data_IF_403954050579
#
_entry.id   IF_403954050579
#
_cell.length_a   1.000
_cell.length_b   1.000
_cell.length_c   1.000
_cell.angle_alpha   90.00
_cell.angle_beta   90.00
_cell.angle_gamma   90.00
#
_symmetry.space_group_name_H-M   'P 1'
#
loop_
_entity.id
_entity.type
_entity.pdbx_description
1 polymer ?
#
# COMPACT_ATOMS: atom_id res chain seq x y z
N UNK A 1 -39.41 46.74 -28.82
CA UNK A 1 -38.40 46.40 -28.23
C UNK A 1 -36.93 47.03 -28.13
N UNK A 2 -36.36 48.08 -27.28
CA UNK A 2 -35.31 49.09 -27.45
C UNK A 2 -34.15 47.55 -28.24
N UNK A 3 -33.77 48.32 -29.14
CA UNK A 3 -32.78 47.85 -29.97
C UNK A 3 -31.04 47.89 -28.84
N UNK A 4 -30.87 48.77 -27.80
CA UNK A 4 -29.77 48.28 -26.86
C UNK A 4 -30.36 46.83 -26.41
N UNK A 5 -31.58 46.68 -25.60
CA UNK A 5 -32.30 45.16 -24.86
C UNK A 5 -32.22 44.32 -26.24
N UNK A 6 -32.29 44.62 -26.98
CA UNK A 6 -32.18 43.26 -28.38
C UNK A 6 -30.62 42.99 -28.31
N UNK A 7 -29.58 43.85 -28.16
CA UNK A 7 -27.91 43.57 -28.36
C UNK A 7 -27.64 43.37 -26.67
N UNK A 8 -28.36 43.68 -26.44
CA UNK A 8 -27.63 43.15 -24.59
C UNK A 8 -28.49 41.57 -24.69
N UNK A 9 -29.29 40.87 -24.98
CA UNK A 9 -30.03 39.60 -25.17
C UNK A 9 -29.51 38.61 -25.85
N UNK A 10 -28.86 39.43 -27.20
CA UNK A 10 -28.33 38.70 -27.86
C UNK A 10 -26.53 38.35 -27.35
N UNK A 11 -26.00 39.33 -26.71
CA UNK A 11 -24.61 39.18 -26.45
C UNK A 11 -24.83 38.21 -25.40
N UNK A 12 -25.94 37.90 -24.43
CA UNK A 12 -26.44 37.22 -23.24
C UNK A 12 -26.31 36.07 -23.34
N UNK A 13 -26.66 35.47 -24.73
CA UNK A 13 -27.25 34.50 -25.14
C UNK A 13 -26.14 33.66 -25.14
N UNK A 14 -24.92 33.15 -25.84
CA UNK A 14 -23.48 33.34 -26.18
C UNK A 14 -22.77 32.81 -25.28
N UNK A 15 -23.15 34.13 -23.89
CA UNK A 15 -22.50 33.49 -22.47
C UNK A 15 -23.11 32.57 -21.54
N UNK A 16 -24.55 32.64 -21.82
CA UNK A 16 -25.22 32.18 -21.37
C UNK A 16 -25.18 30.56 -21.67
N UNK A 17 -24.83 30.42 -22.98
CA UNK A 17 -24.82 29.20 -23.43
C UNK A 17 -23.48 28.80 -23.44
N UNK A 18 -22.32 29.27 -23.29
CA UNK A 18 -21.05 29.02 -23.11
C UNK A 18 -20.81 28.79 -21.26
N UNK A 19 -21.59 29.29 -20.65
CA UNK A 19 -21.86 29.17 -18.62
C UNK A 19 -22.25 27.67 -18.91
N UNK A 20 -22.85 27.04 -19.69
CA UNK A 20 -23.91 26.10 -19.54
C UNK A 20 -23.39 25.00 -20.46
N UNK A 21 -22.12 25.26 -21.32
CA UNK A 21 -20.92 24.22 -22.02
C UNK A 21 -19.93 24.47 -20.81
N UNK A 22 -19.63 24.92 -19.72
CA UNK A 22 -18.23 24.38 -18.93
C UNK A 22 -19.36 23.45 -17.34
N UNK A 23 -20.18 24.06 -17.41
CA UNK A 23 -21.18 23.56 -16.22
C UNK A 23 -21.23 22.06 -16.59
N UNK A 24 -21.55 21.86 -17.72
CA UNK A 24 -22.52 20.59 -18.45
C UNK A 24 -21.38 19.46 -19.11
N UNK A 25 -20.99 19.75 -19.74
CA UNK A 25 -20.03 19.12 -20.67
C UNK A 25 -18.63 18.61 -19.78
N UNK A 26 -18.40 17.36 -19.56
CA UNK A 26 -17.76 16.49 -18.90
C UNK A 26 -16.55 16.44 -19.81
N UNK A 27 -14.94 15.98 -19.66
CA UNK A 27 -13.63 15.96 -20.32
C UNK A 27 -13.00 14.61 -20.44
N UNK A 28 -12.39 14.00 -20.91
CA UNK A 28 -11.96 13.11 -20.85
C UNK A 28 -10.75 12.67 -20.14
N UNK A 29 -10.91 13.82 -19.08
CA UNK A 29 -9.65 14.15 -17.92
C UNK A 29 -9.87 14.06 -16.85
N UNK A 30 -8.56 13.15 -16.19
CA UNK A 30 -8.52 13.08 -14.68
C UNK A 30 -7.81 14.01 -14.21
N UNK A 31 -7.89 14.98 -12.75
CA UNK A 31 -7.26 15.37 -12.11
C UNK A 31 -6.72 14.65 -11.29
N UNK A 32 -5.28 14.79 -10.89
CA UNK A 32 -4.26 14.22 -9.70
C UNK A 32 -3.43 15.40 -8.55
N UNK A 33 -3.75 15.10 -7.71
CA UNK A 33 -2.89 16.46 -7.04
C UNK A 33 -2.72 15.73 -5.22
N UNK A 34 -2.45 16.23 -4.77
CA UNK A 34 -1.76 16.20 -3.06
C UNK A 34 -3.00 15.60 -2.14
N UNK A 35 -2.74 14.53 -1.91
CA UNK A 35 -3.99 13.53 -0.81
C UNK A 35 -3.79 13.35 -0.05
N UNK A 36 -4.81 12.99 1.19
CA UNK A 36 -4.55 12.92 2.67
C UNK A 36 -3.59 12.05 2.84
N UNK A 37 -2.81 12.65 3.90
CA UNK A 37 -1.88 12.26 5.08
C UNK A 37 -2.22 11.70 5.98
N UNK A 38 -1.71 10.30 6.33
CA UNK A 38 -1.94 9.67 7.89
C UNK A 38 -0.74 9.39 8.42
N UNK A 39 -0.91 9.45 9.40
CA UNK A 39 -0.14 9.29 10.47
C UNK A 39 -0.18 7.70 11.11
N UNK A 40 1.16 6.80 10.57
CA UNK A 40 0.44 5.57 10.99
C UNK A 40 1.28 5.04 12.20
N UNK A 41 1.87 5.93 13.05
CA UNK A 41 1.89 5.26 14.15
C UNK A 41 0.65 6.00 15.38
N UNK A 42 -0.32 6.65 14.57
CA UNK A 42 -1.48 7.33 15.23
C UNK A 42 -2.63 6.39 15.11
N UNK A 43 -4.03 7.18 15.05
CA UNK A 43 -5.38 6.94 15.18
C UNK A 43 -6.45 7.28 13.70
N UNK A 44 -6.82 6.81 13.25
CA UNK A 44 -8.22 6.98 12.64
C UNK A 44 -9.19 6.38 12.30
N UNK A 45 -9.82 7.57 12.89
CA UNK A 45 -11.63 6.78 12.61
C UNK A 45 -12.16 5.96 14.28
N UNK A 46 -10.96 6.30 15.65
CA UNK A 46 -10.43 5.55 16.38
C UNK A 46 -10.19 4.07 16.65
N UNK A 47 -9.54 3.92 15.97
CA UNK A 47 -8.65 2.88 15.61
C UNK A 47 -7.53 3.07 15.13
N UNK A 48 -6.32 2.44 15.49
CA UNK A 48 -4.95 2.46 15.77
C UNK A 48 -4.87 2.15 14.02
N UNK A 49 -3.87 3.25 13.08
CA UNK A 49 -3.60 2.99 11.79
C UNK A 49 -2.74 1.61 11.59
N UNK A 50 -1.57 1.50 11.94
CA UNK A 50 -0.76 -0.14 12.93
C UNK A 50 -0.90 -0.44 14.30
N UNK A 51 -2.03 -1.25 14.52
CA UNK A 51 -2.34 -2.06 15.53
C UNK A 51 -2.10 -3.53 15.47
N UNK A 52 -0.60 -3.81 16.64
CA UNK A 52 -0.52 -5.12 16.97
C UNK A 52 -0.93 -5.43 18.03
N UNK A 53 -1.21 -6.73 17.82
CA UNK A 53 -1.69 -7.66 18.83
C UNK A 53 -1.50 -9.02 19.31
N UNK A 54 -1.14 -9.59 20.00
CA UNK A 54 -0.93 -10.29 20.59
C UNK A 54 0.59 -10.47 21.38
N UNK A 55 1.38 -9.27 21.25
CA UNK A 55 2.90 -9.07 21.48
C UNK A 55 2.88 -7.87 22.70
N UNK A 56 3.96 -7.72 22.81
CA UNK A 56 4.10 -6.43 23.95
C UNK A 56 4.92 -5.27 22.55
N UNK A 57 4.30 -4.05 22.42
CA UNK A 57 4.54 -2.98 21.68
C UNK A 57 5.35 -2.08 22.54
N UNK A 58 6.43 -0.69 22.36
CA UNK A 58 6.78 0.28 22.75
C UNK A 58 5.71 1.31 22.16
N UNK A 59 6.06 2.11 23.25
CA UNK A 59 5.35 3.91 22.85
C UNK A 59 6.56 4.56 21.59
N UNK A 60 5.33 5.01 21.32
CA UNK A 60 6.04 5.03 19.62
C UNK A 60 5.58 7.03 19.88
N UNK A 61 7.39 8.17 19.70
CA UNK A 61 7.06 9.28 19.41
C UNK A 61 6.59 10.34 18.15
N UNK A 62 6.77 11.18 18.14
CA UNK A 62 6.57 11.98 16.53
C UNK A 62 5.82 11.72 15.73
N UNK A 63 5.71 11.62 14.64
CA UNK A 63 5.19 11.44 13.42
C UNK A 63 6.00 10.22 11.99
N UNK A 64 5.05 9.49 11.81
CA UNK A 64 5.26 9.13 10.75
C UNK A 64 4.33 8.81 9.60
N UNK A 65 3.74 9.52 8.70
CA UNK A 65 2.96 10.10 8.09
C UNK A 65 3.23 9.57 6.51
N UNK A 66 2.44 8.60 5.90
CA UNK A 66 2.09 7.96 4.61
C UNK A 66 1.40 8.82 3.98
N UNK A 67 1.80 9.29 2.79
CA UNK A 67 1.10 9.95 1.84
C UNK A 67 0.52 9.81 0.69
N UNK A 68 -0.69 10.63 -0.04
CA UNK A 68 -1.33 9.91 -1.06
C UNK A 68 -1.85 10.91 -2.22
N UNK A 69 -2.34 10.57 -3.20
CA UNK A 69 -2.60 11.26 -4.57
C UNK A 69 -3.93 11.34 -4.77
N UNK A 70 -4.44 12.77 -4.76
CA UNK A 70 -5.68 12.87 -4.79
C UNK A 70 -6.24 12.39 -6.16
N UNK A 71 -7.64 11.95 -6.80
CA UNK A 71 -7.53 11.91 -8.16
C UNK A 71 -9.21 11.55 -7.90
N UNK A 72 -9.33 12.94 -9.61
CA UNK A 72 -10.58 13.03 -9.37
C UNK A 72 -11.05 13.25 -11.15
N UNK A 73 -12.09 12.36 -11.27
CA UNK A 73 -13.06 12.00 -12.73
C UNK A 73 -14.31 12.56 -12.74
N UNK A 74 -14.37 12.36 -13.91
CA UNK A 74 -15.76 13.46 -14.60
C UNK A 74 -16.08 14.19 -14.58
N UNK A 75 -14.81 15.27 -14.40
CA UNK A 75 -14.54 16.58 -14.51
C UNK A 75 -15.42 17.30 -15.42
N UNK A 76 -16.51 18.38 -15.16
CA UNK A 76 -17.01 19.61 -16.28
C UNK A 76 -15.33 20.27 -16.78
N UNK A 77 -15.83 20.73 -17.95
CA UNK A 77 -14.82 21.79 -19.06
C UNK A 77 -14.32 22.94 -17.91
N UNK A 78 -15.08 23.78 -17.23
CA UNK A 78 -14.72 24.66 -15.77
C UNK A 78 -14.25 24.19 -14.88
N UNK A 79 -14.62 22.83 -14.56
CA UNK A 79 -13.62 22.73 -13.10
C UNK A 79 -12.19 21.95 -13.83
N UNK A 80 -12.12 21.30 -14.99
CA UNK A 80 -10.93 21.18 -15.80
C UNK A 80 -10.10 22.34 -15.43
N UNK A 81 -10.24 23.51 -16.21
CA UNK A 81 -9.80 24.79 -16.71
C UNK A 81 -9.38 25.41 -15.51
N UNK A 82 -10.52 25.32 -14.15
CA UNK A 82 -9.88 25.78 -13.01
C UNK A 82 -8.60 25.02 -11.85
N UNK A 83 -8.94 24.02 -12.25
CA UNK A 83 -7.87 22.82 -11.71
C UNK A 83 -6.30 23.14 -12.50
N UNK A 84 -6.78 23.41 -13.73
CA UNK A 84 -5.18 23.29 -14.30
C UNK A 84 -5.07 24.93 -14.01
N UNK A 85 -5.53 26.11 -13.96
CA UNK A 85 -5.00 26.80 -13.65
C UNK A 85 -4.64 27.20 -12.15
N UNK A 86 -5.15 26.72 -11.47
CA UNK A 86 -4.64 26.50 -10.23
C UNK A 86 -2.96 25.94 -10.04
N UNK A 87 -2.74 25.65 -11.01
CA UNK A 87 -1.05 24.95 -10.78
C UNK A 87 -0.63 23.78 -9.83
N UNK A 88 -1.80 23.14 -9.19
CA UNK A 88 -1.61 22.70 -8.00
C UNK A 88 -2.31 21.27 -8.26
N UNK A 89 -3.05 20.87 -9.15
CA UNK A 89 -3.77 20.02 -9.99
C UNK A 89 -3.00 19.55 -10.91
N UNK A 90 -2.82 18.06 -11.65
CA UNK A 90 -2.22 17.74 -12.97
C UNK A 90 -3.29 17.03 -13.64
N UNK A 91 -3.74 17.34 -14.74
CA UNK A 91 -4.96 17.04 -15.83
C UNK A 91 -3.88 15.78 -16.40
N UNK A 92 -5.02 14.62 -16.85
CA UNK A 92 -4.51 13.86 -17.47
C UNK A 92 -5.52 13.30 -18.04
N UNK A 93 -5.47 12.52 -19.62
CA UNK A 93 -6.25 11.97 -20.31
C UNK A 93 -6.42 11.09 -19.47
N UNK A 94 -8.08 11.09 -19.13
CA UNK A 94 -8.75 9.52 -18.43
C UNK A 94 -8.10 8.40 -19.18
N UNK A 95 -7.76 7.95 -19.84
CA UNK A 95 -7.48 6.79 -20.54
C UNK A 95 -5.84 6.10 -20.18
N UNK A 96 -5.57 7.25 -19.39
CA UNK A 96 -4.09 6.73 -18.73
C UNK A 96 -4.59 5.90 -17.58
N UNK A 97 -5.51 6.79 -16.92
CA UNK A 97 -5.71 6.48 -15.70
C UNK A 97 -6.71 4.88 -15.05
N UNK A 98 -7.51 4.88 -16.27
CA UNK A 98 -8.79 3.83 -16.65
C UNK A 98 -8.20 3.39 -17.65
N UNK A 99 -7.78 2.37 -18.12
CA UNK A 99 -7.51 1.80 -19.45
C UNK A 99 -8.55 1.56 -20.36
N UNK A 100 -8.52 1.52 -21.71
CA UNK A 100 -9.95 0.95 -22.46
C UNK A 100 -10.16 -0.09 -21.99
N UNK A 101 -11.36 -0.53 -21.87
CA UNK A 101 -12.01 -1.75 -21.26
C UNK A 101 -11.85 -2.71 -20.19
N UNK A 102 -11.76 -1.74 -19.04
CA UNK A 102 -11.97 -2.23 -17.24
C UNK A 102 -13.02 -0.69 -17.08
N UNK A 103 -13.86 -1.46 -16.53
CA UNK A 103 -14.49 -0.50 -15.62
C UNK A 103 -13.73 0.55 -14.33
N UNK A 104 -14.49 1.36 -13.61
CA UNK A 104 -14.09 1.86 -12.85
C UNK A 104 -13.81 1.12 -11.75
N UNK A 105 -15.20 0.09 -11.50
CA UNK A 105 -15.04 -0.89 -10.40
C UNK A 105 -13.63 -1.99 -10.24
N UNK A 106 -13.55 -2.54 -11.21
CA UNK A 106 -12.27 -3.04 -12.07
C UNK A 106 -11.34 -2.72 -11.67
N UNK A 107 -10.96 -1.30 -11.34
CA UNK A 107 -9.67 -0.29 -11.22
C UNK A 107 -9.59 0.22 -9.75
N UNK A 108 -10.59 0.16 -9.28
CA UNK A 108 -10.77 -0.13 -7.73
C UNK A 108 -10.35 -1.20 -6.97
N UNK A 109 -10.75 -2.70 -7.66
CA UNK A 109 -10.49 -3.74 -6.90
C UNK A 109 -8.51 -3.61 -7.39
N UNK A 110 -8.58 -3.89 -8.16
CA UNK A 110 -7.05 -3.86 -8.61
C UNK A 110 -6.37 -2.85 -7.38
N UNK A 111 -6.43 -1.86 -7.60
CA UNK A 111 -5.83 -0.50 -6.55
C UNK A 111 -6.16 -0.99 -5.03
N UNK A 112 -7.42 -1.81 -4.31
CA UNK A 112 -7.54 -2.45 -3.60
C UNK A 112 -6.41 -3.86 -2.81
N UNK A 113 -6.10 -4.98 -4.00
CA UNK A 113 -5.43 -5.60 -3.86
C UNK A 113 -4.38 -5.58 -4.23
N UNK A 114 -3.75 -4.42 -4.55
CA UNK A 114 -1.92 -3.76 -4.61
C UNK A 114 -1.81 -3.24 -2.96
N UNK A 115 -3.19 -2.64 -2.87
CA UNK A 115 -2.79 -2.43 -1.02
C UNK A 115 -2.53 -2.87 -0.47
N UNK A 116 -3.71 -4.04 -0.04
CA UNK A 116 -3.38 -5.25 0.60
C UNK A 116 -1.68 -5.90 0.21
N UNK A 117 -1.59 -6.36 -0.86
CA UNK A 117 0.12 -6.57 -1.29
C UNK A 117 0.64 -6.02 -0.52
N UNK A 118 0.80 -4.15 -0.69
CA UNK A 118 1.42 -3.64 0.02
C UNK A 118 1.76 -3.78 1.37
N UNK A 119 0.36 -3.71 2.53
CA UNK A 119 0.49 -4.09 3.95
C UNK A 119 1.44 -5.39 4.30
N UNK A 120 0.64 -6.97 3.43
CA UNK A 120 1.54 -7.65 3.74
C UNK A 120 3.14 -7.87 3.56
N UNK A 121 3.99 -6.89 2.36
CA UNK A 121 5.14 -6.75 2.22
C UNK A 121 5.61 -6.21 3.16
N UNK A 122 5.07 -4.76 3.40
CA UNK A 122 5.29 -4.06 4.83
C UNK A 122 5.67 -5.00 6.03
N UNK A 123 4.39 -5.86 6.45
CA UNK A 123 4.59 -6.62 7.68
C UNK A 123 5.93 -7.73 7.24
N UNK A 124 6.11 -8.12 6.20
CA UNK A 124 7.21 -9.18 5.84
C UNK A 124 8.25 -8.37 5.71
N UNK A 125 8.51 -7.67 5.57
CA UNK A 125 9.46 -6.67 5.32
C UNK A 125 10.20 -5.80 7.23
N UNK A 126 9.12 -5.35 7.98
CA UNK A 126 9.29 -5.23 8.95
C UNK A 126 9.86 -6.53 9.94
N UNK A 127 9.16 -7.76 10.12
CA UNK A 127 9.29 -8.77 10.63
C UNK A 127 10.64 -9.65 9.84
N UNK A 128 11.09 -9.31 8.86
CA UNK A 128 12.79 -9.97 8.05
C UNK A 128 13.15 -8.68 8.51
N UNK A 129 13.27 -7.24 8.86
CA UNK A 129 14.46 -6.75 9.72
C UNK A 129 14.40 -6.69 10.89
N UNK A 130 13.45 -7.10 11.61
CA UNK A 130 13.53 -7.56 13.30
C UNK A 130 14.04 -8.82 13.36
N UNK A 131 14.54 -9.79 12.34
CA UNK A 131 15.14 -11.18 12.23
C UNK A 131 14.24 -12.00 13.19
N UNK A 132 12.76 -12.22 12.69
CA UNK A 132 12.01 -13.20 12.96
C UNK A 132 12.17 -14.41 11.57
N UNK A 133 11.98 -15.31 12.43
CA UNK A 133 12.26 -16.58 11.60
C UNK A 133 11.38 -16.99 9.99
N UNK A 134 11.58 -17.57 9.50
CA UNK A 134 11.35 -17.72 8.06
C UNK A 134 10.29 -18.56 8.19
N UNK A 135 8.95 -19.20 7.65
CA UNK A 135 8.40 -19.71 7.58
C UNK A 135 7.24 -20.25 6.15
N UNK A 136 7.02 -21.39 5.62
CA UNK A 136 6.21 -21.49 4.62
C UNK A 136 4.63 -20.78 4.72
N UNK A 137 4.24 -19.65 4.45
CA UNK A 137 3.34 -19.12 4.72
C UNK A 137 2.20 -19.37 3.72
N UNK A 138 0.98 -18.77 4.08
CA UNK A 138 -0.26 -19.11 3.21
C UNK A 138 -0.26 -17.59 2.71
N UNK A 139 -0.24 -17.38 1.18
CA UNK A 139 -0.28 -15.76 1.02
C UNK A 139 -2.23 -16.08 0.50
N UNK A 140 -2.65 -17.27 -0.23
CA UNK A 140 -3.89 -17.30 0.00
C UNK A 140 -4.38 -18.19 -0.17
N UNK A 141 -5.65 -18.31 0.41
CA UNK A 141 -6.44 -19.62 -0.17
C UNK A 141 -7.85 -19.54 -1.01
N UNK A 142 -7.63 -20.50 -1.84
CA UNK A 142 -8.69 -20.26 -3.46
C UNK A 142 -10.33 -20.66 -2.32
N UNK A 143 -11.01 -19.99 -2.75
CA UNK A 143 -12.72 -20.44 -3.17
C UNK A 143 -13.24 -20.12 -3.63
N UNK A 144 -13.59 -21.22 -4.30
CA UNK A 144 -14.00 -22.51 -3.92
C UNK A 144 -12.38 -23.04 -4.11
N UNK A 145 -12.32 -24.12 -3.13
CA UNK A 145 -11.22 -24.70 -3.09
C UNK A 145 -11.14 -25.59 -1.93
N UNK A 146 -10.07 -27.06 -1.98
CA UNK A 146 -10.07 -28.33 -0.99
C UNK A 146 -9.68 -27.96 0.51
N UNK A 147 -8.68 -26.68 0.29
CA UNK A 147 -8.40 -25.96 1.63
C UNK A 147 -9.58 -24.78 2.08
N UNK A 148 -10.52 -24.42 1.86
CA UNK A 148 -11.52 -23.27 1.65
C UNK A 148 -11.98 -23.70 3.31
N UNK A 149 -12.32 -23.08 4.52
CA UNK A 149 -12.81 -22.83 5.75
C UNK A 149 -11.89 -23.54 6.21
N UNK A 150 -10.77 -24.04 6.22
CA UNK A 150 -10.01 -25.20 6.63
C UNK A 150 -8.51 -24.84 7.37
N UNK A 151 -7.99 -23.67 6.39
CA UNK A 151 -6.94 -23.24 6.42
C UNK A 151 -7.17 -21.55 6.20
N UNK A 152 -6.78 -20.15 6.48
CA UNK A 152 -6.60 -18.78 6.18
C UNK A 152 -5.60 -18.23 5.81
N UNK A 153 -5.09 -17.68 4.81
CA UNK A 153 -4.29 -16.37 4.57
C UNK A 153 -3.27 -15.91 5.52
N UNK A 154 -1.99 -16.00 5.64
CA UNK A 154 -1.40 -15.69 6.73
C UNK A 154 -1.31 -16.94 8.21
N UNK A 155 -1.55 -17.98 7.63
CA UNK A 155 -1.14 -19.52 8.68
C UNK A 155 0.47 -19.73 7.61
N UNK A 156 1.35 -20.27 9.12
CA UNK A 156 2.46 -20.61 8.50
C UNK A 156 2.26 -21.76 8.46
N UNK A 157 2.94 -22.82 7.73
CA UNK A 157 2.60 -24.35 7.99
C UNK A 157 4.46 -24.77 8.28
N UNK A 158 4.30 -25.98 9.32
CA UNK A 158 5.35 -26.44 9.77
C UNK A 158 5.48 -27.59 9.05
N UNK A 159 4.68 -28.53 8.93
CA UNK A 159 4.56 -29.76 8.03
C UNK A 159 3.53 -30.52 7.34
N UNK A 160 3.99 -31.53 6.74
CA UNK A 160 2.99 -32.01 5.80
C UNK A 160 3.03 -33.31 6.04
N UNK A 161 1.77 -33.89 6.33
CA UNK A 161 2.03 -35.49 6.69
C UNK A 161 2.70 -35.71 7.95
N UNK A 162 3.01 -34.97 8.69
CA UNK A 162 3.63 -35.06 9.89
C UNK A 162 5.29 -35.05 9.94
N UNK A 163 5.58 -34.53 8.10
CA UNK A 163 7.01 -34.40 7.70
C UNK A 163 7.24 -32.68 8.05
N UNK A 164 8.00 -32.40 8.25
CA UNK A 164 8.32 -30.65 8.05
C UNK A 164 9.01 -29.95 6.94
N UNK A 165 8.43 -29.26 6.71
CA UNK A 165 8.37 -27.88 5.68
C UNK A 165 8.69 -26.74 6.16
N UNK A 166 9.98 -26.53 5.39
CA UNK A 166 10.44 -25.03 5.77
C UNK A 166 11.04 -24.10 4.86
N UNK A 167 10.30 -24.31 3.50
CA UNK A 167 10.60 -23.37 2.36
C UNK A 167 9.46 -24.31 1.43
N UNK A 168 9.11 -23.29 0.75
CA UNK A 168 8.38 -23.44 -0.42
C UNK A 168 8.65 -24.73 -1.25
N UNK A 169 9.82 -24.70 -1.50
CA UNK A 169 10.70 -25.99 -2.64
C UNK A 169 10.32 -27.86 -1.97
N UNK A 170 10.43 -27.47 -0.56
CA UNK A 170 10.21 -28.84 0.17
C UNK A 170 8.79 -29.17 0.70
N UNK A 171 7.76 -27.90 0.35
CA UNK A 171 5.88 -27.86 0.61
C UNK A 171 5.55 -28.52 -0.30
N UNK A 172 6.54 -27.89 -1.48
CA UNK A 172 6.08 -28.15 -2.75
C UNK A 172 6.17 -29.72 -3.37
N UNK A 173 7.26 -30.04 -3.02
CA UNK A 173 8.07 -31.65 -2.80
C UNK A 173 6.91 -32.30 -2.58
N UNK A 174 6.40 -32.23 -1.01
CA UNK A 174 6.07 -33.10 -0.17
C UNK A 174 4.43 -33.21 -1.10
N UNK A 175 3.82 -32.08 -2.04
CA UNK A 175 2.94 -32.36 -2.77
C UNK A 175 3.16 -33.05 -3.79
N UNK A 176 3.77 -33.09 -4.33
CA UNK A 176 4.50 -33.50 -6.31
C UNK A 176 4.33 -34.89 -6.14
N UNK A 177 3.97 -35.83 -4.69
CA UNK A 177 4.18 -37.09 -4.78
C UNK A 177 2.37 -37.73 -4.77
N UNK A 178 1.48 -36.84 -4.32
CA UNK A 178 0.40 -37.06 -4.03
C UNK A 178 -1.07 -37.15 -4.96
N UNK A 179 -1.94 -37.61 -5.23
CA UNK A 179 -3.14 -37.84 -5.85
C UNK A 179 -4.27 -36.80 -5.56
N UNK A 180 -5.11 -37.16 -6.59
CA UNK A 180 -6.17 -36.41 -6.61
C UNK A 180 -7.38 -37.41 -5.60
N UNK A 181 -7.94 -36.34 -4.54
CA UNK A 181 -9.05 -37.38 -3.57
C UNK A 181 -8.19 -38.01 -2.48
N UNK A 182 -6.54 -37.90 -2.68
CA UNK A 182 -6.08 -38.45 -1.17
C UNK A 182 -5.78 -37.09 -0.24
N UNK A 183 -5.93 -37.96 1.02
CA UNK A 183 -6.53 -36.84 2.20
C UNK A 183 -4.60 -36.77 2.83
N UNK A 184 -4.81 -35.12 2.85
CA UNK A 184 -3.02 -34.83 3.15
C UNK A 184 -3.48 -34.32 4.82
N UNK A 185 -2.63 -34.55 5.86
CA UNK A 185 -2.43 -33.58 6.91
C UNK A 185 -1.67 -31.98 6.95
N UNK A 186 -1.78 -30.88 7.36
CA UNK A 186 -1.04 -29.90 7.02
C UNK A 186 -1.38 -29.34 8.65
N UNK A 187 -0.03 -29.24 9.15
CA UNK A 187 0.41 -28.92 10.75
C UNK A 187 0.45 -27.29 10.34
N UNK A 188 0.10 -26.56 10.97
CA UNK A 188 -0.07 -25.19 10.99
C UNK A 188 0.18 -24.47 11.82
N UNK A 189 0.96 -22.89 12.20
CA UNK A 189 0.68 -22.19 12.92
C UNK A 189 -0.51 -21.07 12.39
N UNK A 190 -1.59 -20.86 13.87
CA UNK A 190 -2.01 -19.50 13.52
C UNK A 190 -1.55 -18.27 14.21
N UNK A 191 -1.92 -16.45 13.74
CA UNK A 191 -1.66 -15.71 14.87
C UNK A 191 -2.68 -15.58 15.80
N UNK A 192 -2.10 -15.34 16.86
CA UNK A 192 -2.96 -15.47 18.08
C UNK A 192 -3.72 -16.62 18.23
N UNK A 193 -3.25 -17.41 17.74
CA UNK A 193 -3.95 -19.49 17.97
C UNK A 193 -3.25 -20.39 18.30
N UNK A 194 -3.49 -21.16 18.83
CA UNK A 194 -3.12 -22.34 19.35
C UNK A 194 -2.45 -23.40 17.73
N UNK A 195 -1.54 -23.72 18.01
CA UNK A 195 -1.39 -24.27 16.83
C UNK A 195 -2.28 -25.85 16.69
N UNK A 196 -2.53 -26.04 14.95
CA UNK A 196 -3.50 -27.02 14.66
C UNK A 196 -3.36 -28.06 13.31
N UNK A 197 -3.98 -28.65 12.80
CA UNK A 197 -4.10 -29.64 12.03
C UNK A 197 -4.94 -29.76 11.34
N UNK A 198 -5.17 -29.22 9.67
CA UNK A 198 -5.73 -29.64 8.54
C UNK A 198 -5.99 -30.43 7.98
N UNK A 199 -7.04 -31.93 8.05
CA UNK A 199 -7.07 -32.72 7.42
C UNK A 199 -7.85 -32.37 5.82
N UNK A 200 -7.18 -32.63 4.87
CA UNK A 200 -7.58 -32.10 3.83
C UNK A 200 -7.68 -32.74 2.29
N UNK A 201 -8.50 -33.02 1.88
CA UNK A 201 -8.47 -34.34 0.52
C UNK A 201 -8.23 -33.44 -0.86
N UNK A 202 -7.66 -33.49 -1.36
CA UNK A 202 -6.42 -33.11 -2.21
C UNK A 202 -7.55 -32.96 -3.64
N UNK A 203 -8.13 -31.75 -4.37
CA UNK A 203 -8.54 -31.30 -5.78
C UNK A 203 -8.31 -32.08 -6.67
N UNK A 204 -8.36 -31.96 -8.31
CA UNK A 204 -8.05 -31.95 -9.23
C UNK A 204 -7.53 -30.34 -9.51
N UNK A 205 -6.43 -30.66 -10.13
CA UNK A 205 -5.90 -29.13 -11.22
C UNK A 205 -6.12 -29.98 -12.70
N UNK A 206 -6.04 -29.21 -13.82
CA UNK A 206 -6.42 -29.56 -14.72
C UNK A 206 -4.65 -29.90 -15.57
N UNK A 207 -3.82 -28.80 -15.32
CA UNK A 207 -2.72 -28.25 -15.46
C UNK A 207 -1.65 -29.75 -14.80
N UNK A 208 -1.87 -30.17 -13.89
CA UNK A 208 -0.91 -30.92 -12.84
C UNK A 208 -1.37 -32.51 -12.79
N UNK A 209 -0.99 -33.61 -12.73
CA UNK A 209 -1.77 -35.12 -12.58
C UNK A 209 -2.35 -35.33 -10.69
N UNK A 210 -0.75 -34.18 -10.52
CA UNK A 210 -1.16 -34.56 -8.39
C UNK A 210 -2.15 -33.82 -7.82
N UNK A 211 -2.16 -33.68 -6.76
CA UNK A 211 -3.44 -33.66 -5.88
C UNK A 211 -3.07 -31.83 -5.95
N UNK A 212 -4.32 -31.55 -5.86
CA UNK A 212 -4.16 -29.97 -5.37
C UNK A 212 -4.61 -29.69 -4.08
N UNK A 213 -4.33 -28.45 -3.49
CA UNK A 213 -4.30 -28.35 -2.41
C UNK A 213 -5.69 -26.88 -2.16
N UNK A 214 -5.33 -26.20 -3.41
CA UNK A 214 -5.82 -24.50 -3.64
C UNK A 214 -5.51 -23.85 -2.55
N UNK A 215 -4.15 -23.75 -2.52
CA UNK A 215 -3.66 -22.92 -1.56
C UNK A 215 -2.20 -22.33 -2.67
N UNK A 216 -2.08 -20.70 -2.16
CA UNK A 216 -0.82 -20.03 -2.22
C UNK A 216 0.19 -20.22 -1.69
N UNK A 217 1.37 -20.25 -1.47
CA UNK A 217 2.84 -20.40 -0.20
C UNK A 217 3.78 -19.27 -0.85
N UNK A 218 3.97 -18.93 -0.06
CA UNK A 218 5.66 -18.05 0.05
C UNK A 218 6.92 -18.40 1.31
N UNK A 219 7.69 -18.66 0.90
CA UNK A 219 8.56 -17.86 2.03
C UNK A 219 8.90 -16.75 2.67
N UNK A 220 8.34 -16.63 3.59
CA UNK A 220 8.32 -15.35 4.17
C UNK A 220 8.20 -15.10 6.29
N UNK A 221 8.78 -14.03 6.48
CA UNK A 221 9.58 -14.24 7.98
C UNK A 221 7.91 -14.44 8.42
N UNK A 222 7.52 -14.82 10.20
CA UNK A 222 6.42 -14.96 10.56
C UNK A 222 6.62 -14.95 12.11
N UNK A 223 5.62 -14.11 12.32
CA UNK A 223 5.61 -13.73 13.94
C UNK A 223 3.91 -14.69 14.49
N UNK A 224 3.73 -14.70 15.91
CA UNK A 224 2.92 -15.46 16.71
C UNK A 224 1.87 -14.16 16.71
N UNK A 225 2.05 -13.23 16.68
CA UNK A 225 1.04 -12.23 16.73
C UNK A 225 0.21 -11.81 14.88
N UNK A 226 -0.47 -10.72 15.39
CA UNK A 226 -1.17 -10.03 14.52
C UNK A 226 -0.60 -8.53 14.13
N UNK A 227 -0.63 -8.33 12.88
CA UNK A 227 -0.23 -6.91 12.58
C UNK A 227 -1.54 -6.33 11.48
N UNK A 228 -2.41 -5.60 11.96
CA UNK A 228 -3.47 -4.84 11.61
C UNK A 228 -3.42 -3.34 10.93
N UNK A 229 -3.49 -3.18 9.66
CA UNK A 229 -3.94 -1.92 9.04
C UNK A 229 -5.13 -0.98 9.12
N UNK A 230 -5.40 -0.32 9.14
CA UNK A 230 -6.85 0.25 9.78
C UNK A 230 -6.43 1.57 8.81
N UNK A 231 -6.49 1.35 7.06
CA UNK A 231 -6.94 2.38 6.69
C UNK A 231 -8.41 2.06 5.30
N UNK A 232 -9.16 2.86 5.54
CA UNK A 232 -9.98 2.70 4.40
C UNK A 232 -10.26 3.92 3.52
N UNK A 233 -10.57 3.03 2.41
CA UNK A 233 -10.22 4.12 0.57
C UNK A 233 -9.51 4.69 -0.19
N UNK A 234 -8.25 3.73 0.57
CA UNK A 234 -6.84 4.05 0.20
C UNK A 234 -6.25 3.03 -0.45
N UNK A 235 -5.65 3.26 -1.78
CA UNK A 235 -5.33 2.27 -3.04
C UNK A 235 -4.04 2.63 -3.71
N UNK A 236 -3.35 1.56 -3.98
CA UNK A 236 -1.84 1.09 -4.33
C UNK A 236 -0.73 1.04 -3.67
N UNK A 237 0.44 0.70 -4.03
CA UNK A 237 0.83 0.37 -3.76
C UNK A 237 2.25 1.10 -2.50
N UNK A 238 2.30 2.52 -2.52
CA UNK A 238 2.93 3.24 -1.70
C UNK A 238 3.14 3.67 -0.68
N UNK A 239 2.35 3.09 0.39
CA UNK A 239 2.35 2.80 1.54
C UNK A 239 3.17 2.03 2.14
N UNK A 240 3.53 0.74 1.52
CA UNK A 240 4.53 0.07 2.10
C UNK A 240 5.72 0.13 3.38
N UNK A 241 6.45 1.27 2.79
CA UNK A 241 7.61 1.52 3.64
C UNK A 241 7.19 2.34 4.52
N UNK A 242 6.26 3.23 5.06
CA UNK A 242 5.97 4.03 6.13
C UNK A 242 5.02 2.74 7.03
N UNK A 243 4.59 1.65 6.53
CA UNK A 243 3.98 0.90 7.57
C UNK A 243 4.95 -0.12 7.60
N UNK A 244 5.85 -0.67 7.20
CA UNK A 244 7.02 -0.80 7.51
C UNK A 244 7.95 -0.53 8.90
N UNK A 245 7.91 0.67 8.79
CA UNK A 245 8.41 1.62 9.91
C UNK A 245 7.76 1.66 10.95
N UNK A 246 6.62 2.00 10.63
CA UNK A 246 5.66 1.89 11.79
C UNK A 246 5.52 0.63 12.83
N UNK A 247 5.87 -0.89 12.24
CA UNK A 247 5.98 -2.04 12.78
C UNK A 247 7.13 -2.13 12.96
N UNK A 248 8.25 -1.75 13.13
CA UNK A 248 9.33 -1.76 13.69
C UNK A 248 9.64 -0.75 14.70
N UNK A 249 9.03 0.66 14.61
CA UNK A 249 8.94 1.33 15.90
C UNK A 249 8.25 0.78 16.92
N UNK A 250 6.60 0.33 16.79
CA UNK A 250 5.95 -0.20 17.84
C UNK A 250 6.64 -1.53 18.05
N UNK A 251 7.41 -2.34 17.65
CA UNK A 251 8.37 -3.72 18.19
C UNK A 251 9.53 -3.52 18.40
N UNK A 252 10.14 -2.10 18.28
CA UNK A 252 11.39 -1.83 18.96
C UNK A 252 11.48 -0.67 19.72
N UNK A 253 13.20 -0.48 21.06
CA UNK A 253 12.81 0.53 21.53
C UNK A 253 13.34 1.64 21.07
N UNK A 254 13.30 2.76 21.37
CA UNK A 254 14.38 4.17 21.26
C UNK A 254 13.52 5.00 19.88
N UNK A 255 11.86 4.51 19.11
CA UNK A 255 11.44 5.49 18.43
C UNK A 255 12.10 6.56 17.74
N UNK A 256 11.67 5.57 16.39
CA UNK A 256 12.45 5.67 14.76
C UNK A 256 12.38 7.23 14.60
N UNK A 257 11.06 8.17 14.99
CA UNK A 257 10.96 9.64 14.32
C UNK A 257 11.45 10.36 15.30
N UNK A 258 11.48 10.36 16.77
CA UNK A 258 11.86 10.70 17.64
C UNK A 258 10.65 12.03 17.81
N UNK A 259 11.27 13.54 17.62
CA UNK A 259 10.32 14.21 18.00
C UNK A 259 10.12 14.92 16.65
N UNK A 260 10.67 14.34 15.38
CA UNK A 260 10.17 14.95 14.17
C UNK A 260 8.73 14.57 13.78
N UNK A 261 8.58 15.37 13.09
CA UNK A 261 7.71 15.12 11.73
C UNK A 261 7.99 14.52 10.67
N UNK A 262 7.66 13.21 10.54
CA UNK A 262 8.73 12.34 9.10
C UNK A 262 7.92 12.48 8.41
N UNK A 263 7.33 12.31 7.35
CA UNK A 263 6.28 11.87 5.77
C UNK A 263 7.15 11.11 5.22
N UNK A 264 6.67 10.13 4.44
CA UNK A 264 7.57 9.83 3.40
C UNK A 264 6.17 8.91 2.02
N UNK A 265 6.95 8.08 1.19
CA UNK A 265 6.54 6.92 0.81
C UNK A 265 7.40 6.08 -0.21
N UNK A 266 6.92 4.92 -0.36
CA UNK A 266 7.62 3.72 -1.31
C UNK A 266 7.22 2.57 -1.22
N UNK A 267 7.18 1.99 -2.62
CA UNK A 267 6.49 0.63 -2.15
C UNK A 267 7.64 -0.03 -1.92
N UNK A 268 7.28 -1.01 -1.18
CA UNK A 268 8.04 -2.13 -0.11
C UNK A 268 8.24 -3.44 -0.98
N UNK A 269 9.37 -4.45 -1.03
CA UNK A 269 9.56 -6.07 -0.75
C UNK A 269 9.29 -6.52 0.06
N UNK A 270 9.36 -7.60 0.46
CA UNK A 270 8.91 -8.54 1.28
C UNK A 270 10.59 -8.72 1.87
N UNK A 271 11.54 -8.40 0.70
CA UNK A 271 13.46 -8.44 1.21
C UNK A 271 13.50 -7.00 1.66
N UNK A 272 12.71 -5.91 2.00
CA UNK A 272 12.98 -4.58 2.62
C UNK A 272 14.13 -3.91 1.49
N UNK A 273 13.88 -4.22 0.14
CA UNK A 273 14.05 -2.95 -0.84
C UNK A 273 12.99 -2.18 -1.42
N UNK A 274 12.84 -0.74 -1.40
CA UNK A 274 12.00 0.18 -1.51
C UNK A 274 12.15 0.75 -3.26
N UNK A 275 11.58 0.28 -3.33
CA UNK A 275 11.11 1.08 -5.28
C UNK A 275 10.38 2.05 -5.58
N UNK A 276 10.63 2.75 -6.58
CA UNK A 276 9.79 3.72 -6.84
C UNK A 276 8.39 3.90 -6.80
N UNK A 277 7.63 5.18 -6.51
CA UNK A 277 6.09 5.41 -7.16
C UNK A 277 6.20 6.42 -7.66
N UNK A 278 5.00 6.43 -8.15
CA UNK A 278 4.58 7.91 -9.15
C UNK A 278 3.57 8.86 -8.10
N UNK A 279 4.03 10.10 -8.46
CA UNK A 279 3.35 11.37 -8.08
C UNK A 279 3.91 12.27 -6.72
N UNK A 280 5.61 11.84 -6.90
CA UNK A 280 6.27 12.13 -5.64
C UNK A 280 6.30 13.89 -4.93
N UNK A 281 6.21 14.43 -6.48
CA UNK A 281 5.50 16.27 -6.00
C UNK A 281 4.28 16.16 -5.43
N UNK A 282 3.03 15.54 -5.79
CA UNK A 282 2.06 15.58 -4.84
C UNK A 282 1.96 15.59 -3.77
N UNK A 283 2.60 14.46 -3.55
CA UNK A 283 2.96 13.56 -2.34
C UNK A 283 3.50 14.26 -1.33
N UNK A 284 4.95 14.73 -1.58
CA UNK A 284 5.48 15.77 -0.85
C UNK A 284 5.23 17.62 -0.44
N UNK A 285 3.89 17.95 -1.31
CA UNK A 285 2.80 19.09 -1.47
C UNK A 285 2.12 18.55 -0.52
N UNK A 286 1.32 17.40 -0.06
CA UNK A 286 0.76 16.76 0.88
C UNK A 286 1.42 16.97 2.13
N UNK A 287 2.89 16.11 2.02
CA UNK A 287 3.37 16.33 3.53
C UNK A 287 3.96 17.30 4.15
N UNK A 288 4.49 18.54 3.62
CA UNK A 288 4.21 19.84 3.85
C UNK A 288 3.27 20.45 4.13
N UNK A 289 2.08 20.03 3.38
CA UNK A 289 0.65 21.32 4.04
C UNK A 289 0.35 20.38 5.87
N UNK A 290 0.29 19.10 5.98
CA UNK A 290 0.21 18.52 6.83
C UNK A 290 1.13 18.67 7.78
N UNK A 291 2.42 19.33 7.73
CA UNK A 291 3.08 20.13 8.41
C UNK A 291 4.97 19.02 8.60
N UNK A 292 4.99 18.13 7.82
CA UNK A 292 6.07 17.43 7.82
C UNK A 292 7.19 18.62 7.38
N UNK A 293 8.32 18.36 8.01
CA UNK A 293 9.74 18.40 7.78
C UNK A 293 10.39 18.15 6.66
N UNK A 294 10.35 16.93 7.26
CA UNK A 294 11.53 15.39 6.44
C UNK A 294 10.61 14.72 5.66
N UNK A 295 11.21 14.21 4.86
CA UNK A 295 10.57 13.59 3.58
C UNK A 295 11.04 12.56 2.99
N UNK A 296 11.02 10.74 3.15
CA UNK A 296 11.46 9.79 2.65
C UNK A 296 11.08 10.03 1.48
N UNK A 297 12.06 9.55 0.23
CA UNK A 297 11.92 9.29 -0.45
C UNK A 297 12.96 8.20 -1.34
N UNK A 298 12.01 7.76 -2.28
CA UNK A 298 12.88 6.43 -2.72
C UNK A 298 13.29 7.09 -3.58
N UNK A 299 15.16 6.13 -4.21
CA UNK A 299 16.26 7.10 -4.57
C UNK A 299 15.85 7.12 -5.91
N UNK A 300 15.13 6.20 -6.91
CA UNK A 300 14.48 6.57 -8.18
C UNK A 300 13.91 7.47 -8.03
N UNK A 301 12.85 8.01 -7.57
CA UNK A 301 12.06 9.57 -7.29
C UNK A 301 13.06 10.56 -6.98
N UNK A 302 14.50 10.80 -6.61
CA UNK A 302 15.29 11.67 -5.91
C UNK A 302 15.55 12.92 -7.29
N UNK A 303 15.16 12.46 -8.53
CA UNK A 303 15.41 13.05 -9.96
C UNK A 303 14.34 14.04 -9.62
N UNK A 304 13.02 13.71 -9.36
CA UNK A 304 11.75 13.96 -9.64
C UNK A 304 11.75 15.08 -8.44
N UNK A 305 12.05 14.72 -7.44
CA UNK A 305 11.38 15.06 -5.97
C UNK A 305 12.45 16.32 -5.25
N UNK A 306 13.54 16.72 -6.52
CA UNK A 306 14.52 17.72 -6.06
C UNK A 306 14.07 19.16 -7.12
N UNK A 307 13.49 19.02 -8.02
CA UNK A 307 12.37 19.86 -8.71
C UNK A 307 11.87 21.15 -8.45
N UNK A 308 11.50 20.58 -7.13
CA UNK A 308 11.19 21.48 -5.92
C UNK A 308 10.71 20.65 -4.64
N UNK A 309 12.34 20.88 -3.92
CA UNK A 309 11.60 20.13 -2.46
C UNK A 309 10.74 20.90 -1.45
N UNK A 310 9.64 22.00 -1.70
CA UNK A 310 8.71 22.39 -0.81
C UNK A 310 9.50 22.77 0.40
N UNK A 311 10.73 23.06 0.81
CA UNK A 311 11.05 23.18 1.98
C UNK A 311 10.82 21.81 2.88
N UNK A 312 11.12 21.09 2.23
CA UNK A 312 11.45 19.64 3.20
C UNK A 312 12.74 18.84 2.63
N UNK A 313 13.47 18.15 4.17
CA UNK A 313 14.50 18.25 4.21
C UNK A 313 14.22 16.28 3.31
N UNK A 314 14.63 16.40 2.16
CA UNK A 314 14.87 14.91 1.10
C UNK A 314 15.82 13.87 1.66
N UNK A 315 15.06 12.95 2.64
CA UNK A 315 15.89 11.72 2.71
C UNK A 315 16.08 10.73 1.43
N UNK A 316 16.96 10.10 1.21
CA UNK A 316 17.35 9.66 0.35
C UNK A 316 17.25 7.92 0.76
N UNK A 317 16.11 6.89 0.34
CA UNK A 317 16.00 5.68 0.45
C UNK A 317 16.19 4.90 -0.14
N UNK A 318 16.76 3.26 -0.48
CA UNK A 318 16.77 2.50 -1.13
C UNK A 318 16.27 1.35 -0.61
N UNK A 319 16.32 0.95 0.61
CA UNK A 319 16.01 -0.10 1.38
C UNK A 319 15.11 0.53 2.57
N UNK A 320 14.27 -0.61 3.32
CA UNK A 320 13.90 -0.39 4.86
C UNK A 320 15.26 -0.13 5.80
N UNK A 321 15.85 -1.02 5.98
CA UNK A 321 17.52 -1.02 7.04
C UNK A 321 18.02 0.44 6.30
N UNK A 322 18.13 1.11 5.47
CA UNK A 322 18.90 2.26 5.18
C UNK A 322 17.74 3.54 5.66
N UNK A 323 16.25 3.59 5.35
CA UNK A 323 15.53 4.47 5.75
C UNK A 323 15.56 3.99 7.45
N UNK A 324 15.61 3.13 8.42
CA UNK A 324 15.98 3.22 9.97
C UNK A 324 17.17 4.05 10.20
N UNK A 325 18.28 3.32 9.61
CA UNK A 325 19.67 3.84 9.77
C UNK A 325 19.67 5.48 9.25
N UNK A 326 19.04 5.85 8.60
CA UNK A 326 18.68 7.70 8.32
C UNK A 326 17.98 8.20 9.18
N UNK A 327 16.66 7.43 10.04
CA UNK A 327 15.38 7.93 11.13
C UNK A 327 16.18 8.26 12.00
N UNK A 328 17.26 7.03 12.52
CA UNK A 328 18.63 7.10 13.53
C UNK A 328 19.73 8.40 13.52
N UNK A 329 19.85 8.77 12.55
CA UNK A 329 21.00 9.27 12.04
C UNK A 329 20.34 10.90 12.29
N UNK A 330 18.96 11.17 11.89
CA UNK A 330 18.18 12.27 11.66
C UNK A 330 18.00 12.07 13.62
N UNK A 331 17.68 11.44 14.48
CA UNK A 331 17.27 11.59 15.41
C UNK A 331 18.64 11.96 16.63
N UNK A 332 19.98 11.49 15.78
CA UNK A 332 21.01 11.75 16.71
C UNK A 332 21.93 12.73 16.65
N UNK A 333 20.83 14.18 15.79
CA UNK A 333 21.42 15.44 15.10
C UNK A 333 22.66 15.18 13.81
N UNK A 334 22.62 13.95 13.11
CA UNK A 334 23.06 13.78 12.54
C UNK A 334 22.84 14.21 11.20
N UNK A 335 23.64 14.20 9.89
CA UNK A 335 23.00 14.31 8.63
C UNK A 335 22.59 12.99 7.61
N UNK A 336 21.79 12.37 7.44
CA UNK A 336 21.50 11.03 6.99
C UNK A 336 21.28 11.64 5.15
N UNK A 337 21.94 10.48 4.48
CA UNK A 337 21.77 10.61 3.03
C UNK A 337 20.25 11.66 1.88
N UNK A 338 21.05 12.73 1.53
CA UNK A 338 19.81 13.42 0.72
C UNK A 338 19.81 12.98 -0.53
N UNK A 339 18.63 13.48 -1.20
CA UNK A 339 18.48 13.95 -2.52
C UNK A 339 19.72 15.13 -2.68
#
# INVERSE_FOLDING_TARGET
MNRRILTLLAALLPVVVFGVLLAAVTVPFVSLGPGPTFDTLGMVEGKQVVDIQGTTTHPTTGHLNMTTVSQRDGLTLGEALALWLSGREQLMPRDLVYPPGKSREEVDEDNDAEFRASEQSAEYAALGYLRYPSAVTLADVHDPGPSAGKLQPGDAVDAVNGEPVYTVERFTAKLAGTKPGETVAIDYRRKNAAPGTARITLGENKDRPNGFLGVSVLDAPWAPFTVEFNLANIGGPSAGLMFSLAVIDKLSTGGLAGENFVAGTGVIKANGQVDSIGGITHKMIAAKEAGATVFLVPAENCYEARSDNNGLQLIKVDSLAQAVDALRTLTGGGQPPSC
#
